data_IF_726190830575
#
_entry.id   IF_726190830575
#
_cell.length_a   1.000
_cell.length_b   1.000
_cell.length_c   1.000
_cell.angle_alpha   90.00
_cell.angle_beta   90.00
_cell.angle_gamma   90.00
#
_symmetry.space_group_name_H-M   'P 1'
#
loop_
_entity.id
_entity.type
_entity.pdbx_description
1 polymer ?
#
# COMPACT_ATOMS: atom_id res chain seq x y z
N UNK A 1 21.00 -2.00 13.41
CA UNK A 1 21.39 -1.94 12.09
C UNK A 1 20.16 -3.03 11.12
N UNK A 2 19.43 -3.62 11.64
CA UNK A 2 18.05 -4.45 11.05
C UNK A 2 17.14 -3.12 10.81
N UNK A 3 17.22 -2.22 11.73
CA UNK A 3 15.65 -1.47 11.91
C UNK A 3 15.94 -0.29 10.57
N UNK A 4 17.47 0.27 10.43
CA UNK A 4 17.99 0.43 9.12
C UNK A 4 17.69 0.03 7.68
N UNK A 5 17.66 -0.76 7.48
CA UNK A 5 17.25 -1.67 6.60
C UNK A 5 15.95 -2.04 6.26
N UNK A 6 15.30 -2.38 7.66
CA UNK A 6 13.75 -2.43 7.03
C UNK A 6 12.89 -1.09 7.20
N UNK A 7 13.29 -0.08 7.25
CA UNK A 7 12.94 1.45 6.88
C UNK A 7 13.18 1.18 5.51
N UNK A 8 14.00 1.03 4.72
CA UNK A 8 14.58 0.69 3.61
C UNK A 8 13.63 0.30 2.43
N UNK A 9 13.47 -1.04 3.12
CA UNK A 9 12.31 -1.89 2.73
C UNK A 9 10.80 -1.49 2.72
N UNK A 10 11.07 -0.89 4.06
CA UNK A 10 8.96 -0.47 3.71
C UNK A 10 8.95 0.45 2.57
N UNK A 11 9.83 1.42 2.68
CA UNK A 11 9.73 2.32 1.41
C UNK A 11 9.58 2.44 0.17
N UNK A 12 10.04 0.68 -0.38
CA UNK A 12 9.86 0.28 -1.75
C UNK A 12 8.71 0.49 -2.27
N UNK A 13 7.61 0.19 -1.94
CA UNK A 13 6.52 0.67 -2.41
C UNK A 13 6.18 1.80 -2.76
N UNK A 14 7.12 2.77 -2.52
CA UNK A 14 6.79 4.21 -3.09
C UNK A 14 7.93 4.76 -4.06
N UNK A 15 8.44 3.45 -4.50
CA UNK A 15 9.52 3.37 -4.87
C UNK A 15 9.53 3.12 -6.70
N UNK A 16 10.03 4.44 -7.67
CA UNK A 16 9.87 4.10 -9.71
C UNK A 16 10.24 2.28 -9.61
N UNK A 17 9.47 1.28 -10.32
CA UNK A 17 9.61 -0.14 -10.44
C UNK A 17 11.00 -0.29 -11.14
N UNK A 18 11.37 0.77 -11.81
CA UNK A 18 12.70 0.54 -12.62
C UNK A 18 14.22 0.77 -11.51
N UNK A 19 13.93 1.66 -10.44
CA UNK A 19 14.95 1.89 -9.77
C UNK A 19 15.14 0.38 -8.29
N UNK A 20 14.43 -0.51 -8.34
CA UNK A 20 14.55 -1.71 -7.42
C UNK A 20 15.64 -2.41 -7.08
N UNK A 21 16.25 -2.52 -8.56
CA UNK A 21 17.25 -3.24 -8.84
C UNK A 21 18.28 -2.12 -8.47
N UNK A 22 18.38 -1.22 -8.24
CA UNK A 22 19.65 -0.14 -7.61
C UNK A 22 19.95 -0.26 -5.95
N UNK A 23 18.86 -1.09 -5.34
CA UNK A 23 18.64 -1.29 -3.60
C UNK A 23 19.43 -2.67 -3.51
N UNK A 24 20.26 -2.35 -2.80
CA UNK A 24 21.26 -3.43 -2.59
C UNK A 24 20.49 -4.00 -0.99
N UNK A 25 19.89 -3.37 -0.38
CA UNK A 25 19.19 -4.05 0.64
C UNK A 25 17.59 -4.95 0.48
N UNK A 26 17.32 -5.15 -0.85
CA UNK A 26 16.44 -5.62 -1.90
C UNK A 26 17.30 -7.05 -1.93
N UNK A 27 18.48 -7.06 -2.74
CA UNK A 27 19.47 -8.45 -2.92
C UNK A 27 20.06 -9.14 -1.70
N UNK A 28 20.36 -8.36 -0.78
CA UNK A 28 20.85 -8.87 0.57
C UNK A 28 20.56 -8.26 1.98
N UNK A 29 20.22 -8.61 2.99
CA UNK A 29 20.52 -8.21 4.19
C UNK A 29 21.72 -7.05 4.10
N UNK A 30 21.28 -5.92 4.55
CA UNK A 30 22.46 -5.27 4.53
C UNK A 30 22.74 -5.24 6.84
N UNK A 31 22.84 -6.50 6.70
CA UNK A 31 23.41 -6.91 8.33
C UNK A 31 24.56 -7.38 8.03
N UNK A 32 25.59 -7.52 8.69
CA UNK A 32 26.65 -9.03 8.89
C UNK A 32 26.09 -10.09 9.11
N UNK A 33 26.65 -10.83 8.80
CA UNK A 33 26.55 -12.36 8.37
C UNK A 33 26.62 -12.76 9.87
N UNK A 34 27.33 -12.40 10.42
CA UNK A 34 27.56 -13.09 11.70
C UNK A 34 26.22 -12.04 12.89
N UNK A 35 26.09 -11.28 12.48
CA UNK A 35 24.20 -10.84 13.17
C UNK A 35 23.34 -12.12 13.60
N UNK A 36 22.78 -12.36 14.55
CA UNK A 36 21.99 -13.25 14.98
C UNK A 36 20.49 -13.13 14.19
N UNK A 37 19.93 -12.41 13.92
CA UNK A 37 19.21 -12.09 12.49
C UNK A 37 19.02 -12.14 11.06
N UNK A 38 20.38 -12.00 10.98
CA UNK A 38 20.78 -12.58 9.74
C UNK A 38 19.80 -13.29 8.64
N UNK A 39 19.97 -14.68 9.37
CA UNK A 39 19.26 -15.93 9.09
C UNK A 39 17.80 -15.44 8.55
N UNK A 40 16.94 -14.73 9.80
CA UNK A 40 15.99 -14.39 9.62
C UNK A 40 15.62 -13.28 8.21
N UNK A 41 16.31 -12.34 8.38
CA UNK A 41 15.86 -11.20 7.42
C UNK A 41 16.40 -11.65 6.17
N UNK A 42 17.40 -13.03 5.75
CA UNK A 42 17.54 -13.59 4.49
C UNK A 42 16.14 -14.03 4.07
N UNK A 43 15.67 -14.69 4.98
CA UNK A 43 14.16 -15.89 4.84
C UNK A 43 13.09 -14.88 4.24
N UNK A 44 13.22 -13.26 5.11
CA UNK A 44 12.38 -12.56 5.03
C UNK A 44 12.54 -12.48 3.67
N UNK A 45 13.71 -11.83 3.12
CA UNK A 45 13.71 -11.54 1.54
C UNK A 45 13.45 -12.64 0.22
N UNK A 46 13.59 -14.15 0.97
CA UNK A 46 13.54 -14.77 -0.27
C UNK A 46 11.97 -15.13 -0.27
N UNK A 47 11.17 -14.57 0.86
CA UNK A 47 9.57 -14.98 0.79
C UNK A 47 8.85 -13.64 0.02
N UNK A 48 9.87 -12.16 0.13
CA UNK A 48 9.21 -10.82 -0.49
C UNK A 48 9.47 -11.29 -1.89
N UNK A 49 10.58 -11.82 -2.20
CA UNK A 49 10.83 -11.66 -3.91
C UNK A 49 9.89 -13.04 -4.68
N UNK A 50 9.98 -14.31 -4.17
CA UNK A 50 9.00 -15.29 -4.82
C UNK A 50 7.45 -14.96 -4.49
N UNK A 51 7.20 -13.47 -3.54
CA UNK A 51 5.78 -13.45 -3.39
C UNK A 51 5.28 -12.51 -3.92
N UNK A 52 6.45 -11.44 -3.58
CA UNK A 52 6.15 -9.60 -3.95
C UNK A 52 6.43 -9.66 -5.35
N UNK A 53 7.59 -9.81 -5.75
CA UNK A 53 8.91 -9.16 -6.24
C UNK A 53 8.29 -9.71 -7.74
N UNK A 54 8.38 -10.88 -7.93
CA UNK A 54 8.71 -11.54 -8.93
C UNK A 54 7.44 -12.77 -9.01
N UNK A 55 7.06 -13.28 -7.86
CA UNK A 55 5.57 -14.17 -7.83
C UNK A 55 3.79 -13.21 -7.83
N UNK A 56 2.74 -13.93 -8.18
CA UNK A 56 1.71 -13.44 -7.88
C UNK A 56 1.49 -12.20 -7.89
N UNK A 57 2.12 -11.48 -7.08
CA UNK A 57 1.68 -10.39 -6.27
C UNK A 57 2.38 -9.23 -7.08
N UNK A 58 2.94 -9.51 -7.98
CA UNK A 58 4.04 -8.37 -8.47
C UNK A 58 3.40 -7.09 -8.71
N UNK A 59 2.30 -7.00 -9.44
CA UNK A 59 1.24 -5.84 -9.96
C UNK A 59 0.88 -5.04 -8.29
N UNK A 60 0.58 -5.63 -7.24
CA UNK A 60 -0.26 -4.71 -6.23
C UNK A 60 0.64 -4.36 -5.13
N UNK A 61 2.12 -4.67 -5.18
CA UNK A 61 3.20 -3.71 -3.74
C UNK A 61 3.08 -2.35 -4.61
N UNK A 62 3.50 -1.84 -5.42
CA UNK A 62 3.62 -0.42 -6.02
C UNK A 62 2.99 0.77 -6.06
N UNK A 63 2.82 1.41 -4.93
CA UNK A 63 1.87 2.40 -5.01
C UNK A 63 2.42 4.12 -5.78
N UNK A 64 3.79 3.73 -6.11
CA UNK A 64 4.07 5.04 -7.10
C UNK A 64 3.11 5.44 -8.38
N UNK A 65 3.14 6.82 -8.22
CA UNK A 65 1.89 7.11 -9.38
C UNK A 65 0.50 6.52 -9.27
N UNK A 66 0.23 6.03 -8.10
CA UNK A 66 -1.49 5.46 -7.78
C UNK A 66 -2.23 6.61 -6.57
N UNK A 67 -3.35 7.34 -7.25
CA UNK A 67 -4.41 8.12 -6.50
C UNK A 67 -5.11 7.41 -5.78
N UNK A 68 -5.74 6.15 -6.24
CA UNK A 68 -6.94 6.08 -6.23
C UNK A 68 -7.51 5.04 -4.35
N UNK A 69 -8.43 4.98 -4.60
CA UNK A 69 -9.31 4.03 -3.41
C UNK A 69 -9.21 2.39 -4.12
N UNK A 70 -8.66 1.68 -3.14
CA UNK A 70 -8.70 0.13 -3.51
C UNK A 70 -9.91 -0.22 -3.16
N UNK A 71 -10.71 -0.40 -4.27
CA UNK A 71 -11.74 -1.36 -4.47
C UNK A 71 -11.97 -2.57 -3.35
N UNK A 72 -10.74 -3.01 -2.57
CA UNK A 72 -10.62 -3.81 -1.27
C UNK A 72 -11.57 -3.04 -0.17
N UNK A 73 -11.65 -1.68 -0.46
CA UNK A 73 -11.78 -1.23 0.56
C UNK A 73 -13.18 -0.80 0.53
N UNK A 74 -13.97 -1.00 -0.40
CA UNK A 74 -15.44 -1.33 -1.15
C UNK A 74 -16.17 -2.66 -0.35
N UNK A 75 -15.24 -3.36 -0.93
CA UNK A 75 -15.75 -4.67 -0.66
C UNK A 75 -15.40 -5.37 1.33
N UNK A 76 -14.54 -4.90 2.07
CA UNK A 76 -14.67 -4.62 3.57
C UNK A 76 -16.09 -3.60 3.89
N UNK A 77 -15.97 -2.53 3.72
CA UNK A 77 -17.31 -1.72 3.93
C UNK A 77 -18.57 -2.55 3.48
N UNK A 78 -18.80 -3.46 2.03
CA UNK A 78 -20.12 -3.79 2.05
C UNK A 78 -20.12 -5.45 3.14
N UNK A 79 -19.21 -5.42 3.27
CA UNK A 79 -19.35 -7.31 3.89
C UNK A 79 -19.26 -6.54 5.33
N UNK A 80 -18.44 -5.65 6.04
CA UNK A 80 -19.52 -5.42 6.97
C UNK A 80 -20.52 -4.70 7.53
N UNK A 81 -21.46 -4.52 6.68
CA UNK A 81 -22.26 -3.81 6.56
C UNK A 81 -23.30 -5.55 6.77
N UNK A 82 -23.53 -5.74 5.77
CA UNK A 82 -23.79 -7.46 5.92
C UNK A 82 -23.86 -8.34 6.90
N UNK A 83 -22.43 -8.36 7.95
CA UNK A 83 -22.17 -8.72 8.78
C UNK A 83 -23.48 -8.01 10.02
N UNK A 84 -23.63 -6.96 9.95
CA UNK A 84 -24.57 -6.17 11.14
C UNK A 84 -25.91 -6.75 10.53
N UNK A 85 -26.52 -6.96 9.14
CA UNK A 85 -27.69 -7.20 8.85
C UNK A 85 -28.13 -8.40 9.60
N UNK A 86 -27.08 -9.41 9.33
CA UNK A 86 -27.28 -10.93 9.75
C UNK A 86 -26.83 -11.63 11.19
N UNK A 87 -26.19 -10.34 11.83
CA UNK A 87 -25.98 -10.84 13.17
C UNK A 87 -27.41 -10.34 14.29
N UNK A 88 -28.03 -10.05 14.13
CA UNK A 88 -29.96 -9.33 14.53
C UNK A 88 -30.02 -11.27 15.03
N UNK A 89 -30.52 -11.31 15.91
CA UNK A 89 -31.57 -12.10 16.71
C UNK A 89 -33.24 -11.90 16.14
N UNK A 90 -33.79 -13.41 15.68
CA UNK A 90 -35.22 -12.60 15.46
C UNK A 90 -35.59 -12.24 14.11
N UNK A 91 -34.60 -12.05 12.86
CA UNK A 91 -35.03 -11.11 11.63
C UNK A 91 -35.94 -12.44 11.00
N UNK A 92 -37.10 -11.26 10.28
CA UNK A 92 -37.89 -11.48 9.39
C UNK A 92 -36.85 -11.70 7.73
N UNK A 93 -37.20 -12.63 7.25
CA UNK A 93 -36.34 -12.72 6.10
C UNK A 93 -36.27 -11.73 5.10
N UNK A 94 -37.67 -11.55 4.91
CA UNK A 94 -38.35 -10.72 4.12
C UNK A 94 -37.44 -9.29 4.16
N UNK A 95 -37.04 -8.70 5.47
CA UNK A 95 -36.70 -7.77 5.62
C UNK A 95 -35.32 -7.43 5.81
N UNK A 96 -34.65 -9.07 5.93
CA UNK A 96 -33.40 -9.07 5.50
C UNK A 96 -32.57 -8.82 4.22
N UNK A 97 -33.58 -9.58 3.39
CA UNK A 97 -33.74 -9.47 1.62
C UNK A 97 -33.81 -7.87 1.03
N UNK A 98 -34.67 -6.97 1.37
CA UNK A 98 -34.84 -6.06 1.43
C UNK A 98 -33.63 -5.35 1.22
N UNK A 99 -33.18 -5.41 2.94
CA UNK A 99 -31.88 -4.97 3.31
C UNK A 99 -30.47 -4.89 2.73
N UNK A 100 -30.32 -6.24 2.19
CA UNK A 100 -29.24 -7.04 1.22
C UNK A 100 -29.62 -6.62 -0.17
N UNK A 101 -30.80 -6.07 -0.66
CA UNK A 101 -30.62 -5.58 -1.85
C UNK A 101 -30.80 -3.82 -1.83
N UNK A 102 -30.98 -3.16 -1.30
CA UNK A 102 -31.04 -2.04 -0.72
C UNK A 102 -29.51 -1.80 -0.63
N UNK A 103 -28.13 -2.58 -0.04
CA UNK A 103 -26.96 -2.11 0.01
C UNK A 103 -26.52 -2.72 -1.09
N UNK A 104 -26.79 -3.89 -2.04
CA UNK A 104 -26.34 -4.07 -2.72
C UNK A 104 -26.29 -2.99 -4.36
N UNK A 105 -27.87 -2.22 -4.54
CA UNK A 105 -28.14 -1.45 -5.20
C UNK A 105 -27.11 -0.31 -4.95
N UNK A 106 -26.46 -0.09 -3.52
CA UNK A 106 -25.96 1.61 -2.96
C UNK A 106 -24.34 0.60 -3.47
N UNK A 107 -23.96 -0.17 -3.65
CA UNK A 107 -22.70 -0.56 -3.25
C UNK A 107 -22.48 -0.80 -5.13
N UNK A 108 -23.14 -1.45 -5.50
CA UNK A 108 -23.25 -1.05 -7.48
C UNK A 108 -22.97 0.37 -7.87
N UNK A 109 -23.78 1.27 -7.32
CA UNK A 109 -24.06 2.48 -7.96
C UNK A 109 -22.89 3.49 -8.07
N UNK A 110 -22.13 2.35 -6.22
CA UNK A 110 -20.85 3.01 -5.99
C UNK A 110 -19.67 2.54 -6.78
N UNK A 111 -19.62 1.66 -7.27
CA UNK A 111 -19.05 1.17 -8.15
C UNK A 111 -18.55 1.61 -9.62
N UNK A 112 -19.80 2.03 -10.03
CA UNK A 112 -20.15 2.89 -11.32
C UNK A 112 -19.41 4.24 -11.27
N UNK A 113 -19.95 5.37 -9.92
CA UNK A 113 -19.26 6.06 -9.60
C UNK A 113 -18.30 6.12 -9.71
N UNK A 114 -16.73 4.86 -9.22
CA UNK A 114 -15.73 5.35 -8.92
C UNK A 114 -15.43 5.09 -10.63
N UNK A 115 -15.91 3.99 -11.30
CA UNK A 115 -15.27 3.60 -12.55
C UNK A 115 -15.41 4.86 -13.54
N UNK A 116 -16.63 5.16 -13.61
CA UNK A 116 -17.03 6.71 -14.30
C UNK A 116 -15.68 7.98 -13.90
N UNK A 117 -15.90 8.22 -12.40
CA UNK A 117 -15.03 9.03 -11.43
C UNK A 117 -13.73 8.88 -10.40
N UNK A 118 -12.77 8.28 -11.18
CA UNK A 118 -11.87 7.20 -10.47
C UNK A 118 -11.07 8.29 -9.65
N UNK A 119 -10.97 9.62 -9.84
CA UNK A 119 -10.40 10.71 -8.90
C UNK A 119 -11.30 11.33 -7.93
N UNK A 120 -12.39 11.25 -7.79
CA UNK A 120 -13.70 11.91 -7.06
C UNK A 120 -13.62 10.76 -5.96
N UNK A 121 -12.32 10.90 -5.06
CA UNK A 121 -12.25 10.91 -3.87
C UNK A 121 -13.29 10.95 -2.89
N UNK A 122 -13.48 9.36 -2.12
CA UNK A 122 -14.18 9.61 -0.76
C UNK A 122 -13.09 10.75 0.20
N UNK A 123 -14.60 11.73 0.36
CA UNK A 123 -13.99 12.62 1.85
C UNK A 123 -13.38 12.14 2.66
N UNK A 124 -11.94 12.75 2.52
CA UNK A 124 -11.03 11.55 3.53
C UNK A 124 -11.09 12.58 4.80
N UNK A 125 -10.60 12.02 6.30
CA UNK A 125 -10.51 12.70 7.26
C UNK A 125 -9.37 13.46 6.92
N UNK A 126 -9.02 14.47 8.13
CA UNK A 126 -8.48 15.81 7.78
C UNK A 126 -6.96 15.21 7.91
N UNK A 127 -6.90 14.69 8.62
CA UNK A 127 -5.23 13.63 8.73
C UNK A 127 -5.05 12.84 7.76
N UNK A 128 -5.78 12.06 6.67
CA UNK A 128 -5.31 10.94 5.99
C UNK A 128 -5.49 11.32 4.53
N UNK A 129 -5.80 12.71 4.62
CA UNK A 129 -5.88 14.13 3.48
C UNK A 129 -4.26 14.58 3.50
N UNK A 130 -3.86 15.28 4.83
CA UNK A 130 -2.65 15.40 4.87
C UNK A 130 -1.64 14.78 4.20
N UNK A 131 -1.77 13.70 4.93
CA UNK A 131 -0.76 12.38 4.74
C UNK A 131 -0.70 11.68 3.51
N UNK A 132 -1.53 11.97 2.57
CA UNK A 132 -1.81 12.21 1.35
C UNK A 132 -0.97 12.70 0.81
N UNK A 133 -1.27 14.31 0.68
CA UNK A 133 -0.71 15.52 0.57
C UNK A 133 0.77 15.31 0.48
N UNK A 134 0.98 14.90 1.55
CA UNK A 134 2.86 15.06 2.16
C UNK A 134 3.10 13.77 1.38
N UNK A 135 2.72 12.74 1.00
CA UNK A 135 2.87 11.63 0.89
C UNK A 135 3.41 12.12 -1.06
N UNK A 136 2.27 12.37 -1.81
CA UNK A 136 2.21 13.10 -3.13
C UNK A 136 3.47 14.07 -3.37
N UNK A 137 3.73 15.03 -2.29
CA UNK A 137 4.85 15.79 -2.77
C UNK A 137 5.94 15.74 -2.34
N UNK A 138 6.51 14.55 -1.59
CA UNK A 138 7.51 14.09 -1.53
C UNK A 138 7.87 13.27 -2.86
N UNK A 139 6.56 12.52 -3.47
CA UNK A 139 6.98 11.52 -4.88
C UNK A 139 7.18 12.45 -6.01
N UNK A 140 6.38 13.67 -6.08
CA UNK A 140 6.80 14.68 -7.23
C UNK A 140 8.14 15.30 -7.05
N UNK A 141 8.37 15.68 -5.84
CA UNK A 141 9.89 15.94 -5.54
C UNK A 141 11.08 14.70 -6.20
N UNK A 142 10.70 14.06 -5.76
CA UNK A 142 11.73 12.70 -6.04
C UNK A 142 11.47 12.26 -8.03
N UNK A 143 10.24 12.65 -8.19
CA UNK A 143 10.50 12.72 -9.82
C UNK A 143 11.10 13.52 -11.03
N UNK A 144 11.01 15.25 -10.18
CA UNK A 144 11.43 16.23 -10.47
C UNK A 144 13.07 15.92 -10.49
N UNK A 145 13.37 15.27 -9.75
CA UNK A 145 15.04 15.22 -9.14
C UNK A 145 15.57 13.97 -10.17
N UNK A 146 14.37 12.44 -10.49
CA UNK A 146 14.80 11.99 -11.91
C UNK A 146 15.01 12.55 -13.05
N UNK A 147 14.02 13.22 -13.73
CA UNK A 147 13.33 13.97 -14.87
C UNK A 147 14.83 14.95 -14.98
N UNK A 148 15.04 15.52 -14.55
CA UNK A 148 16.22 16.64 -14.53
C UNK A 148 17.83 15.97 -15.14
N UNK A 149 17.51 14.86 -15.61
CA UNK A 149 18.87 14.40 -16.45
C UNK A 149 19.79 13.81 -14.84
N UNK A 150 19.51 14.24 -13.63
CA UNK A 150 20.65 13.82 -12.73
C UNK A 150 21.39 12.39 -12.49
N UNK A 151 22.13 11.73 -12.21
CA UNK A 151 22.61 10.46 -11.85
C UNK A 151 21.80 10.01 -10.11
N UNK A 152 20.99 10.13 -10.23
CA UNK A 152 19.89 9.51 -8.67
C UNK A 152 21.26 8.39 -8.54
N UNK A 153 21.75 8.59 -7.35
CA UNK A 153 22.47 7.60 -6.23
C UNK A 153 21.81 6.74 -5.44
N UNK A 154 22.32 5.55 -5.60
CA UNK A 154 22.03 4.75 -4.75
C UNK A 154 21.64 5.09 -3.10
N UNK A 155 22.47 5.96 -2.87
CA UNK A 155 22.64 6.69 -1.40
C UNK A 155 21.24 7.40 -1.60
N UNK A 156 20.81 8.35 -2.40
CA UNK A 156 19.97 9.11 -2.57
C UNK A 156 18.29 8.33 -2.46
N UNK A 157 18.50 7.39 -3.48
CA UNK A 157 17.49 6.20 -3.38
C UNK A 157 17.05 5.37 -2.08
N UNK A 158 18.19 5.21 -1.24
CA UNK A 158 18.11 4.82 0.29
C UNK A 158 17.06 5.81 1.01
N UNK A 159 17.85 7.07 0.98
CA UNK A 159 17.21 8.38 1.40
C UNK A 159 15.90 8.59 1.90
N UNK A 160 15.74 8.77 0.34
CA UNK A 160 14.11 8.11 0.03
C UNK A 160 13.36 7.57 0.45
N UNK A 161 13.72 6.26 0.29
CA UNK A 161 12.74 5.22 1.25
C UNK A 161 13.05 5.14 2.32
N UNK A 162 13.85 5.30 2.89
CA UNK A 162 13.46 5.79 4.66
C UNK A 162 12.92 6.77 5.07
N UNK A 163 12.40 7.78 4.36
CA UNK A 163 11.86 8.83 4.44
C UNK A 163 10.63 9.12 4.22
N UNK A 164 10.55 8.02 3.06
CA UNK A 164 8.77 7.30 2.84
C UNK A 164 8.38 6.30 3.40
N UNK A 165 8.98 5.76 4.16
CA UNK A 165 8.93 4.63 5.36
C UNK A 165 8.01 5.23 6.62
N UNK A 166 8.53 6.30 7.03
CA UNK A 166 7.97 7.27 8.64
C UNK A 166 6.55 7.82 7.71
N UNK A 167 5.97 7.64 6.78
CA UNK A 167 4.13 7.95 6.47
C UNK A 167 3.79 6.64 6.49
N UNK A 168 4.53 5.05 6.42
CA UNK A 168 4.02 3.75 6.70
C UNK A 168 3.07 4.07 8.35
N UNK A 169 2.36 3.67 8.49
CA UNK A 169 1.65 3.00 9.97
C UNK A 169 2.50 1.74 10.64
N UNK A 170 2.83 1.99 11.79
CA UNK A 170 3.66 1.08 12.16
C UNK A 170 2.99 0.07 13.03
N UNK A 171 1.17 0.48 12.81
CA UNK A 171 0.81 -0.60 12.90
C UNK A 171 0.85 -2.08 12.38
N UNK A 172 1.54 -2.65 13.30
CA UNK A 172 1.98 -4.09 12.58
C UNK A 172 0.54 -5.10 12.41
N UNK A 173 0.15 -6.09 11.38
CA UNK A 173 -0.50 -6.50 10.92
C UNK A 173 -0.72 -7.74 12.23
#
# INVERSE_FOLDING_TARGET
>A
MVRKWWRTLKGIPFLPANLLRRLPGLARPSIPRSHAAYQKCQEFLDYLHDTWVRGRFRSLWCKWGLTELRTTNLAEAYHSKLRRIIRKKNVNLQLILERIRKENTTAIAKLISLDQFPNEGRRLRRRDRLRRQKFAAKMAEFERELSRGGIVTTVSIIRYCRHMARFMTEKAI
#
